data_IF_416702844917
#
_entry.id   IF_416702844917
#
_cell.length_a   1.000
_cell.length_b   1.000
_cell.length_c   1.000
_cell.angle_alpha   90.00
_cell.angle_beta   90.00
_cell.angle_gamma   90.00
#
_symmetry.space_group_name_H-M   'P 1'
#
loop_
_entity.id
_entity.type
_entity.pdbx_description
1 polymer ?
#
# COMPACT_ATOMS: atom_id res chain seq x y z
N UNK A 1 -17.88 -24.71 59.21
CA UNK A 1 -18.40 -23.53 58.37
C UNK A 1 -18.09 -22.18 59.36
N UNK A 2 -18.24 -22.06 60.53
CA UNK A 2 -17.19 -21.07 61.24
C UNK A 2 -15.71 -21.13 60.80
N UNK A 3 -14.87 -20.12 60.03
CA UNK A 3 -13.65 -19.69 59.61
C UNK A 3 -13.65 -19.66 57.95
N UNK A 4 -14.27 -20.19 57.10
CA UNK A 4 -14.69 -20.01 56.05
C UNK A 4 -14.48 -18.51 55.54
N UNK A 5 -15.65 -17.27 56.39
CA UNK A 5 -15.53 -16.52 55.47
C UNK A 5 -14.41 -15.65 55.99
N UNK A 6 -13.68 -16.19 56.75
CA UNK A 6 -11.97 -14.94 57.57
C UNK A 6 -11.35 -15.40 56.04
N UNK A 7 -11.42 -16.91 55.60
CA UNK A 7 -10.01 -17.43 54.78
C UNK A 7 -10.50 -16.36 53.63
N UNK A 8 -11.34 -16.40 53.28
CA UNK A 8 -11.92 -15.99 52.31
C UNK A 8 -11.90 -14.22 52.27
N UNK A 9 -12.37 -13.67 53.05
CA UNK A 9 -11.62 -12.59 52.93
C UNK A 9 -10.00 -12.33 53.00
N UNK A 10 -9.15 -12.91 53.67
CA UNK A 10 -7.69 -12.84 53.66
C UNK A 10 -7.52 -13.02 52.21
N UNK A 11 -8.06 -13.98 51.00
CA UNK A 11 -7.76 -14.73 49.93
C UNK A 11 -7.75 -13.52 49.18
N UNK A 12 -9.05 -12.70 49.26
CA UNK A 12 -10.10 -11.84 48.65
C UNK A 12 -8.62 -10.60 48.68
N UNK A 13 -7.90 -9.95 50.43
CA UNK A 13 -7.46 -9.06 50.40
C UNK A 13 -5.78 -9.03 49.46
N UNK A 14 -5.12 -10.24 49.94
CA UNK A 14 -4.32 -10.56 48.82
C UNK A 14 -4.42 -10.86 47.47
N UNK A 15 -5.48 -11.01 46.92
CA UNK A 15 -5.35 -10.75 45.57
C UNK A 15 -5.58 -9.57 45.30
N UNK A 16 -6.09 -8.82 45.66
CA UNK A 16 -6.49 -7.17 45.73
C UNK A 16 -4.88 -6.82 45.83
N UNK A 17 -4.02 -6.91 47.19
CA UNK A 17 -2.43 -6.60 46.73
C UNK A 17 -1.89 -6.66 45.77
N UNK A 18 -2.34 -8.22 45.55
CA UNK A 18 -1.16 -8.48 44.18
C UNK A 18 -1.76 -8.26 43.12
N UNK A 19 -2.85 -7.68 42.61
CA UNK A 19 -2.84 -7.22 41.50
C UNK A 19 -2.54 -5.42 41.26
N UNK A 20 -3.09 -5.09 42.65
CA UNK A 20 -2.00 -3.48 43.19
C UNK A 20 -0.57 -3.44 42.15
N UNK A 21 -0.10 -4.32 42.88
CA UNK A 21 1.13 -4.67 42.83
C UNK A 21 1.57 -5.00 41.38
N UNK A 22 0.59 -5.76 40.67
CA UNK A 22 1.16 -6.18 38.99
C UNK A 22 0.78 -5.16 38.23
N UNK A 23 -0.29 -4.03 38.49
CA UNK A 23 -0.81 -3.13 37.57
C UNK A 23 0.62 -1.92 37.79
N UNK A 24 0.65 -1.82 39.79
CA UNK A 24 1.97 -1.05 39.74
C UNK A 24 2.93 -0.88 38.83
N UNK A 25 3.56 -2.29 38.73
CA UNK A 25 4.21 -2.73 37.81
C UNK A 25 4.63 -2.31 36.75
N UNK A 26 2.99 -3.06 35.89
CA UNK A 26 3.22 -2.58 34.23
C UNK A 26 3.24 -1.04 34.19
N UNK A 27 2.23 -0.17 35.00
CA UNK A 27 2.41 1.26 34.69
C UNK A 27 3.44 1.58 34.68
N UNK A 28 4.51 1.29 35.37
CA UNK A 28 5.89 1.89 35.62
C UNK A 28 6.94 1.54 34.07
N UNK A 29 6.50 0.04 33.85
CA UNK A 29 6.93 0.13 32.47
C UNK A 29 6.53 -0.09 31.10
N UNK A 30 5.21 1.01 31.01
CA UNK A 30 4.74 1.30 30.77
C UNK A 30 4.68 3.05 30.19
N UNK A 31 5.88 3.68 30.82
CA UNK A 31 6.03 5.00 30.78
C UNK A 31 7.12 5.27 29.75
N UNK A 32 6.03 5.93 28.88
CA UNK A 32 5.91 6.71 27.42
C UNK A 32 7.49 7.80 27.79
N UNK A 33 8.53 7.85 26.93
CA UNK A 33 9.26 9.19 26.69
C UNK A 33 8.72 10.08 25.82
N UNK A 34 8.49 11.23 26.96
CA UNK A 34 7.71 12.20 26.76
C UNK A 34 8.30 12.96 25.07
N UNK A 35 9.23 12.82 24.77
CA UNK A 35 9.37 13.12 23.38
C UNK A 35 8.84 12.45 22.29
N UNK A 36 7.81 11.84 22.06
CA UNK A 36 6.94 11.08 21.16
C UNK A 36 5.61 11.77 20.85
N UNK A 37 5.77 12.46 19.51
CA UNK A 37 4.49 12.92 19.60
C UNK A 37 3.12 11.89 18.90
N UNK A 38 2.24 12.75 19.60
CA UNK A 38 0.36 12.36 19.24
C UNK A 38 0.01 12.25 17.93
N UNK A 39 -0.43 11.53 17.48
CA UNK A 39 -0.58 11.63 16.00
C UNK A 39 -1.96 11.93 15.44
N UNK A 40 -2.23 12.94 16.64
CA UNK A 40 -3.75 13.07 16.43
C UNK A 40 -4.32 14.13 15.46
N UNK A 41 -3.92 14.33 14.57
CA UNK A 41 -4.50 15.76 14.06
C UNK A 41 -4.83 16.33 12.59
N UNK A 42 -5.97 16.24 12.44
CA UNK A 42 -6.70 16.47 11.37
C UNK A 42 -6.15 17.93 10.41
N UNK A 43 -5.04 18.38 10.39
CA UNK A 43 -4.04 18.69 9.49
C UNK A 43 -3.29 17.90 8.54
N UNK A 44 -2.92 16.66 8.67
CA UNK A 44 -3.04 15.79 7.54
C UNK A 44 -3.56 15.51 6.57
N UNK A 45 -5.02 15.30 6.92
CA UNK A 45 -5.82 14.95 6.10
C UNK A 45 -6.34 16.28 5.09
N UNK A 46 -5.94 17.57 5.56
CA UNK A 46 -6.20 18.86 4.92
C UNK A 46 -5.01 18.78 3.90
N UNK A 47 -3.47 18.59 4.27
CA UNK A 47 -2.86 18.32 3.66
C UNK A 47 -2.46 17.68 2.41
N UNK A 48 -3.32 16.18 2.75
CA UNK A 48 -3.08 15.03 1.35
C UNK A 48 -4.73 15.54 0.80
N UNK A 49 -5.64 16.31 1.13
CA UNK A 49 -6.44 16.80 0.02
C UNK A 49 -5.86 18.12 -0.69
N UNK A 50 -4.78 18.68 -0.17
CA UNK A 50 -4.35 19.96 -0.77
C UNK A 50 -3.17 19.35 -2.02
N UNK A 51 -2.69 18.35 -1.69
CA UNK A 51 -1.56 17.58 -2.32
C UNK A 51 -2.51 16.94 -3.46
N UNK A 52 -3.90 16.11 -3.56
CA UNK A 52 -4.53 15.88 -4.57
C UNK A 52 -4.98 16.90 -4.75
N UNK A 53 -5.33 18.15 -4.86
CA UNK A 53 -5.74 19.17 -5.62
C UNK A 53 -5.09 19.84 -6.46
N UNK A 54 -3.86 20.03 -5.69
CA UNK A 54 -2.68 20.36 -6.54
C UNK A 54 -1.29 19.76 -7.60
N UNK A 55 -1.55 18.54 -7.38
CA UNK A 55 -0.65 17.59 -8.01
C UNK A 55 -1.56 17.08 -9.41
N UNK A 56 -2.83 17.15 -8.86
CA UNK A 56 -3.81 16.20 -10.28
C UNK A 56 -4.76 17.37 -10.67
N UNK A 57 -5.20 17.03 -12.13
CA UNK A 57 -6.35 17.39 -12.40
C UNK A 57 -7.31 16.49 -13.19
N UNK A 58 -8.39 17.07 -13.84
CA UNK A 58 -9.26 16.25 -14.29
C UNK A 58 -8.57 16.02 -16.11
N UNK A 59 -8.70 14.62 -16.17
CA UNK A 59 -8.04 14.52 -17.66
C UNK A 59 -9.08 14.49 -19.19
N UNK A 60 -8.66 15.15 -19.90
CA UNK A 60 -9.39 15.18 -21.41
C UNK A 60 -9.76 13.82 -21.75
N UNK A 61 -8.72 12.71 -21.80
CA UNK A 61 -9.05 11.28 -21.94
C UNK A 61 -9.75 10.54 -21.49
N UNK A 62 -11.49 10.01 -22.04
CA UNK A 62 -12.04 9.22 -21.48
C UNK A 62 -12.03 8.13 -20.74
N UNK A 63 -10.48 7.98 -21.30
CA UNK A 63 -9.89 6.40 -20.26
C UNK A 63 -9.49 7.13 -18.84
N UNK A 64 -9.35 8.13 -18.81
CA UNK A 64 -8.87 8.52 -17.52
C UNK A 64 -9.90 9.40 -16.50
N UNK A 65 -9.77 9.25 -15.45
CA UNK A 65 -10.84 10.06 -14.49
C UNK A 65 -10.08 11.31 -14.14
N UNK A 66 -8.38 11.19 -13.86
CA UNK A 66 -7.48 12.37 -13.93
C UNK A 66 -6.55 12.15 -13.88
N UNK A 67 -5.44 13.04 -14.29
CA UNK A 67 -4.12 12.94 -14.54
C UNK A 67 -3.10 13.76 -13.75
N UNK A 68 -1.85 13.58 -13.42
CA UNK A 68 -0.62 14.52 -13.27
C UNK A 68 -0.78 15.78 -13.92
N UNK A 69 -1.09 16.95 -13.06
CA UNK A 69 -0.73 18.20 -13.21
C UNK A 69 0.50 18.28 -13.98
N UNK A 70 1.41 18.68 -15.07
CA UNK A 70 2.09 18.97 -15.73
C UNK A 70 3.50 20.21 -14.79
N UNK A 71 4.02 20.22 -14.28
CA UNK A 71 5.26 20.70 -13.63
C UNK A 71 4.67 21.03 -11.75
N UNK A 72 4.00 20.56 -11.65
CA UNK A 72 2.68 20.99 -10.35
C UNK A 72 3.73 20.71 -8.86
N UNK A 73 3.58 21.08 -8.25
CA UNK A 73 4.34 20.81 -6.65
C UNK A 73 4.01 21.47 -5.31
N UNK A 74 4.13 20.82 -4.33
CA UNK A 74 3.46 20.99 -3.11
C UNK A 74 4.57 20.43 -1.75
N UNK A 75 4.40 21.22 -1.18
CA UNK A 75 5.18 21.25 0.25
C UNK A 75 4.07 19.91 1.19
N UNK A 76 5.72 18.76 1.25
CA UNK A 76 5.44 17.75 2.28
C UNK A 76 5.72 17.91 3.49
N UNK A 77 5.30 16.96 4.27
CA UNK A 77 6.33 16.62 5.96
C UNK A 77 7.51 16.00 5.27
N UNK A 78 7.31 15.04 4.24
CA UNK A 78 8.90 14.19 3.68
C UNK A 78 9.55 15.14 2.59
N UNK A 79 9.03 16.77 2.01
CA UNK A 79 10.13 17.23 1.21
C UNK A 79 8.70 17.57 0.24
N UNK A 80 9.09 18.50 -0.77
CA UNK A 80 8.36 18.00 -2.21
C UNK A 80 7.85 17.11 -3.00
N UNK A 81 6.64 17.19 -2.88
CA UNK A 81 5.80 16.29 -3.93
C UNK A 81 5.43 16.63 -4.76
N UNK A 82 5.84 16.28 -5.83
CA UNK A 82 6.18 16.98 -7.59
C UNK A 82 5.90 15.95 -8.53
N UNK A 83 5.38 16.69 -9.83
CA UNK A 83 5.88 15.90 -10.91
C UNK A 83 6.47 17.00 -12.10
N UNK A 84 7.13 16.25 -12.57
CA UNK A 84 7.90 17.00 -14.05
C UNK A 84 7.14 17.39 -15.02
N UNK A 85 7.99 18.71 -15.96
CA UNK A 85 6.79 18.97 -16.97
C UNK A 85 6.27 17.89 -18.00
N UNK A 86 6.52 16.31 -17.70
CA UNK A 86 6.19 14.98 -18.80
C UNK A 86 5.26 14.62 -17.44
N UNK A 87 4.64 15.03 -16.96
CA UNK A 87 3.64 14.22 -15.50
C UNK A 87 4.37 12.85 -14.71
N UNK A 88 5.79 12.96 -14.60
CA UNK A 88 6.54 11.48 -14.01
C UNK A 88 6.67 12.42 -12.62
N UNK A 89 7.19 11.36 -11.39
CA UNK A 89 8.04 12.02 -10.46
C UNK A 89 9.76 11.74 -10.30
N UNK A 90 9.67 12.72 -11.55
CA UNK A 90 11.14 13.08 -11.63
C UNK A 90 11.54 14.39 -10.91
N UNK A 91 12.78 14.74 -10.31
CA UNK A 91 13.79 15.60 -10.25
C UNK A 91 13.75 16.40 -11.45
N UNK A 92 14.04 15.86 -12.75
CA UNK A 92 14.52 16.59 -13.69
C UNK A 92 13.72 16.36 -15.02
N UNK A 93 13.93 17.22 -15.87
CA UNK A 93 12.79 16.49 -17.60
C UNK A 93 13.64 15.59 -17.80
N UNK A 94 13.62 14.32 -18.37
CA UNK A 94 13.64 13.56 -19.16
C UNK A 94 13.24 13.51 -20.58
N UNK A 95 14.38 13.57 -21.51
CA UNK A 95 14.18 13.17 -22.69
C UNK A 95 13.07 12.10 -23.14
N UNK A 96 12.39 12.22 -24.33
CA UNK A 96 11.34 11.20 -24.77
C UNK A 96 12.32 9.87 -25.83
N UNK A 97 13.40 10.52 -26.13
CA UNK A 97 14.11 9.66 -27.16
C UNK A 97 15.04 8.78 -26.13
N UNK A 98 15.43 7.58 -25.91
CA UNK A 98 15.76 7.00 -25.28
C UNK A 98 17.85 7.43 -25.12
N UNK A 99 18.45 7.15 -23.94
CA UNK A 99 19.74 7.62 -24.46
C UNK A 99 20.55 6.12 -24.93
N UNK A 100 21.72 6.00 -24.28
CA UNK A 100 22.11 4.96 -24.72
C UNK A 100 21.92 3.98 -23.45
N UNK A 101 21.29 4.36 -22.41
CA UNK A 101 20.99 3.32 -21.13
C UNK A 101 19.48 2.42 -21.75
N UNK A 102 19.56 1.32 -21.09
CA UNK A 102 18.33 0.71 -21.13
C UNK A 102 17.21 1.39 -20.44
N UNK A 103 16.27 1.49 -21.00
CA UNK A 103 15.20 2.45 -20.51
C UNK A 103 13.90 1.71 -19.73
N UNK A 104 13.76 1.54 -18.41
CA UNK A 104 12.97 0.87 -17.28
C UNK A 104 11.89 2.00 -17.48
N UNK A 105 10.69 1.89 -17.58
CA UNK A 105 9.52 2.90 -17.27
C UNK A 105 8.66 1.74 -16.25
N UNK A 106 8.77 2.45 -14.96
CA UNK A 106 7.63 1.82 -13.60
C UNK A 106 6.64 2.26 -13.64
N UNK A 107 5.36 1.24 -13.79
CA UNK A 107 3.99 1.95 -13.93
C UNK A 107 3.86 1.56 -12.69
N UNK A 108 2.79 2.35 -11.84
CA UNK A 108 1.33 1.88 -11.20
C UNK A 108 0.70 2.85 -10.06
N UNK A 109 0.08 2.59 -8.89
CA UNK A 109 -0.45 3.55 -7.91
C UNK A 109 0.18 4.18 -7.31
N UNK A 110 -0.15 4.20 -5.83
CA UNK A 110 0.49 5.08 -5.02
C UNK A 110 1.76 3.95 -4.60
N UNK A 111 2.01 2.91 -4.65
CA UNK A 111 2.92 2.34 -4.80
C UNK A 111 4.50 2.66 -5.12
N UNK A 112 4.50 2.84 -6.48
CA UNK A 112 5.58 3.45 -7.66
C UNK A 112 5.56 5.33 -7.12
N UNK A 113 4.15 5.45 -7.14
CA UNK A 113 4.75 6.89 -6.53
C UNK A 113 5.61 7.02 -5.21
N UNK A 114 5.17 5.91 -4.97
CA UNK A 114 5.74 5.96 -3.07
C UNK A 114 5.43 7.14 -2.54
N UNK A 115 4.20 6.95 -1.90
CA UNK A 115 3.79 7.88 -1.28
C UNK A 115 4.14 8.05 -0.11
N UNK A 116 4.19 9.29 1.04
CA UNK A 116 4.70 9.80 1.98
C UNK A 116 6.15 9.59 2.39
N UNK A 117 6.89 9.20 1.24
CA UNK A 117 8.48 9.71 0.81
C UNK A 117 9.01 10.37 0.03
N UNK A 118 10.14 10.97 0.10
CA UNK A 118 10.54 12.00 -0.28
C UNK A 118 10.97 11.26 -2.06
N UNK A 119 11.38 11.82 -2.75
CA UNK A 119 11.42 11.17 -4.51
C UNK A 119 12.73 10.36 -4.65
N UNK A 120 13.46 10.68 -4.10
CA UNK A 120 15.23 10.02 -3.97
C UNK A 120 14.88 8.59 -3.06
N UNK A 121 13.82 8.54 -2.14
CA UNK A 121 13.24 7.40 -1.49
C UNK A 121 12.52 6.46 -2.07
N UNK A 122 12.03 6.73 -3.07
CA UNK A 122 10.83 6.01 -4.14
C UNK A 122 11.05 4.87 -5.35
N UNK A 123 10.75 3.63 -5.11
CA UNK A 123 10.81 2.68 -5.78
C UNK A 123 11.58 2.54 -6.63
N UNK A 124 11.06 3.58 -7.79
CA UNK A 124 11.68 3.78 -9.25
C UNK A 124 13.48 4.45 -9.30
N UNK A 125 13.32 5.01 -7.91
CA UNK A 125 14.66 6.07 -8.08
C UNK A 125 15.42 5.06 -7.25
N UNK A 126 15.27 3.90 -6.53
CA UNK A 126 16.16 2.86 -5.70
C UNK A 126 16.31 2.24 -6.63
N UNK A 127 15.15 1.38 -7.79
CA UNK A 127 15.51 0.54 -8.62
C UNK A 127 16.77 1.47 -9.59
N UNK A 128 16.78 2.12 -9.87
CA UNK A 128 17.58 3.01 -10.85
C UNK A 128 19.20 2.91 -10.26
N UNK A 129 19.18 3.05 -8.87
CA UNK A 129 20.18 2.92 -8.26
C UNK A 129 20.75 1.31 -8.09
N UNK A 130 19.88 0.59 -7.86
CA UNK A 130 20.16 -0.53 -7.64
C UNK A 130 20.91 -1.45 -8.61
N UNK A 131 20.23 -0.99 -10.10
CA UNK A 131 20.32 -1.76 -11.47
C UNK A 131 21.80 -0.56 -11.81
N UNK A 132 22.20 0.39 -11.71
CA UNK A 132 23.54 0.96 -11.83
C UNK A 132 23.32 1.70 -13.40
N UNK A 133 24.88 1.57 -13.93
CA UNK A 133 24.99 2.00 -15.28
C UNK A 133 24.60 1.30 -16.64
N UNK A 134 24.26 1.56 -17.32
CA UNK A 134 23.54 0.94 -18.65
C UNK A 134 21.64 0.86 -18.54
N UNK A 135 21.62 1.69 -17.53
CA UNK A 135 20.23 1.71 -17.01
C UNK A 135 19.39 2.95 -16.46
N UNK A 136 18.04 3.19 -16.89
CA UNK A 136 17.48 4.48 -16.11
C UNK A 136 16.07 3.75 -15.70
N UNK A 137 15.75 3.76 -15.02
CA UNK A 137 14.40 3.91 -14.15
C UNK A 137 13.72 4.69 -14.01
N UNK A 138 12.31 5.45 -14.88
CA UNK A 138 11.22 6.64 -14.77
C UNK A 138 10.45 5.87 -13.75
N UNK A 139 9.98 7.08 -13.20
CA UNK A 139 8.77 6.75 -11.92
C UNK A 139 7.51 7.84 -12.92
N UNK A 140 6.71 6.78 -13.61
CA UNK A 140 5.14 6.96 -14.08
C UNK A 140 3.82 6.14 -12.39
N UNK A 141 4.58 6.39 -11.75
CA UNK A 141 3.26 6.13 -10.51
C UNK A 141 2.67 7.26 -10.66
N UNK A 142 0.86 6.99 -10.48
CA UNK A 142 0.04 7.74 -10.22
C UNK A 142 -1.01 7.29 -9.09
N UNK A 143 -0.77 7.89 -7.75
CA UNK A 143 -1.81 7.46 -6.48
C UNK A 143 -3.33 7.47 -7.02
N UNK A 144 -3.40 6.17 -6.83
CA UNK A 144 -4.94 5.24 -6.96
C UNK A 144 -5.38 5.00 -8.34
N UNK A 145 -4.45 5.00 -9.10
CA UNK A 145 -4.65 4.22 -10.70
C UNK A 145 -5.19 3.10 -10.56
N UNK A 146 -6.03 2.21 -10.84
CA UNK A 146 -6.15 0.83 -10.92
C UNK A 146 -5.65 0.82 -11.97
N UNK A 147 -5.28 -0.85 -12.32
CA UNK A 147 -4.49 -1.78 -13.79
C UNK A 147 -5.48 -0.74 -15.22
N UNK A 148 -6.80 -0.59 -15.10
CA UNK A 148 -7.61 0.18 -16.56
C UNK A 148 -6.85 1.16 -16.57
N UNK A 149 -6.83 1.95 -15.38
CA UNK A 149 -6.34 3.67 -15.72
C UNK A 149 -4.84 3.58 -15.86
N UNK A 150 -3.79 2.33 -15.52
CA UNK A 150 -2.59 2.27 -15.71
C UNK A 150 -2.10 1.91 -17.36
N UNK A 151 -3.21 1.30 -17.94
CA UNK A 151 -3.32 0.52 -19.62
C UNK A 151 -3.44 1.93 -19.97
N UNK A 152 -4.32 3.07 -20.11
CA UNK A 152 -4.64 4.59 -20.29
C UNK A 152 -3.71 5.30 -20.23
N UNK A 153 -2.79 5.40 -19.14
CA UNK A 153 -1.86 5.86 -18.85
C UNK A 153 -0.27 5.69 -19.52
N UNK A 154 0.04 4.05 -19.78
CA UNK A 154 0.56 3.86 -20.37
C UNK A 154 0.83 4.11 -22.08
N UNK A 155 -0.17 4.51 -22.47
CA UNK A 155 -0.69 4.57 -24.08
C UNK A 155 -0.50 6.48 -24.14
N UNK A 156 -0.70 7.06 -22.91
CA UNK A 156 -1.05 8.43 -23.32
C UNK A 156 0.39 9.07 -22.77
N UNK A 157 1.49 8.77 -21.89
CA UNK A 157 2.36 9.24 -21.24
C UNK A 157 3.05 8.07 -21.03
N UNK A 158 3.50 7.07 -21.25
CA UNK A 158 4.86 6.11 -20.86
C UNK A 158 5.41 5.70 -22.31
N UNK A 159 4.12 5.19 -23.38
CA UNK A 159 4.72 4.93 -24.16
C UNK A 159 5.38 5.90 -25.36
N UNK A 160 5.18 7.27 -25.20
CA UNK A 160 5.97 8.44 -25.49
C UNK A 160 7.74 8.42 -25.62
N UNK A 161 8.01 7.70 -24.51
CA UNK A 161 9.49 7.77 -23.84
C UNK A 161 10.05 6.46 -24.09
N UNK A 162 9.86 5.49 -25.29
CA UNK A 162 9.88 4.38 -25.79
C UNK A 162 10.62 3.38 -24.93
N UNK A 163 10.40 3.45 -23.94
CA UNK A 163 10.82 2.11 -22.76
C UNK A 163 11.60 0.69 -23.47
N UNK A 164 12.06 0.16 -22.81
CA UNK A 164 12.70 -1.23 -23.16
C UNK A 164 12.24 -2.52 -22.45
N UNK A 165 11.90 -1.78 -21.66
CA UNK A 165 11.13 -2.40 -20.38
C UNK A 165 10.51 -1.70 -19.72
N UNK A 166 8.98 -2.56 -19.44
CA UNK A 166 7.93 -1.86 -18.48
C UNK A 166 7.20 -2.73 -17.53
N UNK A 167 8.01 -2.12 -16.23
CA UNK A 167 7.54 -2.40 -15.17
C UNK A 167 5.97 -2.33 -14.39
N UNK A 168 5.50 -2.94 -14.57
CA UNK A 168 4.01 -2.93 -13.92
C UNK A 168 3.67 -3.16 -12.52
N UNK A 169 3.95 -2.75 -11.51
CA UNK A 169 3.46 -2.72 -10.10
C UNK A 169 2.43 -2.89 -9.34
N UNK A 170 1.54 -4.23 -9.59
CA UNK A 170 0.19 -4.16 -9.24
C UNK A 170 0.16 -4.34 -7.97
N UNK A 171 -1.03 -4.02 -7.24
CA UNK A 171 -1.47 -4.18 -5.69
C UNK A 171 -3.03 -4.76 -5.24
N UNK A 172 -3.45 -4.79 -4.35
CA UNK A 172 -4.80 -5.18 -4.21
C UNK A 172 -5.97 -4.59 -4.05
N UNK A 173 -5.22 -2.98 -4.08
CA UNK A 173 -5.89 -1.82 -4.53
C UNK A 173 -6.41 -1.42 -5.49
N UNK A 174 -5.95 -2.12 -6.40
CA UNK A 174 -6.45 -2.68 -8.12
C UNK A 174 -7.70 -3.02 -8.28
N UNK A 175 -7.84 -3.24 -7.14
CA UNK A 175 -8.98 -4.39 -7.60
C UNK A 175 -10.60 -3.26 -6.70
N UNK A 176 -10.00 -2.45 -6.32
CA UNK A 176 -10.33 -1.50 -5.74
C UNK A 176 -10.88 0.07 -6.32
N UNK A 177 -11.46 0.15 -6.11
CA UNK A 177 -11.84 2.12 -6.04
C UNK A 177 -11.75 2.87 -5.48
N UNK A 178 -10.21 3.54 -5.37
CA UNK A 178 -9.44 4.15 -4.41
C UNK A 178 -10.02 5.28 -4.43
N UNK A 179 -9.66 5.87 -2.61
CA UNK A 179 -10.37 7.23 -2.43
C UNK A 179 -9.06 8.28 -2.95
N UNK A 180 -8.86 9.59 -2.87
CA UNK A 180 -8.21 10.37 -2.81
C UNK A 180 -8.90 11.21 -4.47
N UNK A 181 -7.57 11.47 -5.38
CA UNK A 181 -8.07 12.28 -6.60
C UNK A 181 -9.48 11.63 -7.51
N UNK A 182 -9.24 10.58 -7.10
CA UNK A 182 -11.00 10.29 -8.04
C UNK A 182 -12.14 10.62 -7.46
N UNK A 183 -12.10 11.15 -6.39
CA UNK A 183 -13.65 11.83 -5.34
C UNK A 183 -13.68 13.39 -5.99
N UNK A 184 -13.01 13.83 -6.40
CA UNK A 184 -12.83 15.27 -6.97
C UNK A 184 -13.57 14.96 -8.52
N UNK A 185 -13.13 14.41 -9.26
CA UNK A 185 -13.29 14.12 -11.11
C UNK A 185 -13.94 12.97 -11.45
N UNK A 186 -14.33 11.88 -10.32
CA UNK A 186 -15.61 11.39 -11.40
C UNK A 186 -16.71 11.96 -11.40
N UNK A 187 -17.59 10.58 -12.66
CA UNK A 187 -18.89 11.20 -12.43
C UNK A 187 -19.74 10.59 -11.67
N UNK A 188 -21.07 11.16 -12.07
CA UNK A 188 -22.08 10.31 -11.46
C UNK A 188 -22.30 8.58 -11.95
N UNK A 189 -21.92 8.55 -12.38
CA UNK A 189 -21.68 6.54 -12.59
C UNK A 189 -20.63 5.98 -12.00
N UNK A 190 -19.26 6.83 -12.00
CA UNK A 190 -18.13 6.01 -11.47
C UNK A 190 -18.59 6.81 -9.43
N UNK A 191 -19.10 7.42 -8.90
CA UNK A 191 -19.14 7.90 -7.77
C UNK A 191 -20.60 7.08 -7.24
N UNK A 192 -21.25 6.29 -8.31
CA UNK A 192 -22.59 5.50 -7.77
C UNK A 192 -21.85 4.02 -7.52
N UNK A 193 -20.95 3.66 -8.36
CA UNK A 193 -20.06 2.63 -8.26
C UNK A 193 -19.01 2.92 -7.11
N UNK A 194 -18.27 3.53 -6.89
CA UNK A 194 -17.48 3.56 -5.86
C UNK A 194 -18.40 3.94 -4.15
N UNK A 195 -19.41 4.63 -4.44
CA UNK A 195 -20.58 4.49 -3.34
C UNK A 195 -21.06 3.38 -2.95
N UNK A 196 -21.13 2.21 -4.12
CA UNK A 196 -21.80 0.95 -4.06
C UNK A 196 -20.80 -0.49 -3.59
N UNK A 197 -19.46 0.37 -3.60
CA UNK A 197 -18.25 -0.80 -3.48
C UNK A 197 -18.56 -0.30 -1.44
N UNK A 198 -18.43 1.30 -1.42
CA UNK A 198 -17.57 1.11 0.44
C UNK A 198 -19.51 0.99 0.84
N UNK A 199 -20.47 0.68 0.86
CA UNK A 199 -21.30 0.27 1.41
C UNK A 199 -21.97 -1.53 0.98
N UNK A 200 -20.72 -1.89 0.20
CA UNK A 200 -20.53 -3.53 0.61
C UNK A 200 -19.63 -3.90 1.51
N UNK A 201 -18.48 -3.10 1.45
CA UNK A 201 -16.93 -3.07 2.28
C UNK A 201 -18.20 -3.05 4.06
N UNK A 202 -18.47 -1.42 4.04
CA UNK A 202 -19.62 -1.14 5.67
C UNK A 202 -19.89 -2.50 6.02
N UNK A 203 -21.26 -3.39 5.11
CA UNK A 203 -21.44 -4.29 5.19
C UNK A 203 -21.33 -5.53 5.46
N UNK A 204 -19.97 -5.39 4.94
CA UNK A 204 -19.20 -7.16 5.07
C UNK A 204 -18.27 -7.20 5.16
N UNK A 205 -17.24 -6.38 5.54
CA UNK A 205 -15.94 -6.01 5.68
C UNK A 205 -15.65 -4.68 6.61
N UNK A 206 -16.52 -4.08 7.94
CA UNK A 206 -16.58 -3.33 8.25
C UNK A 206 -15.22 -2.20 9.24
N UNK A 207 -14.64 -3.11 9.29
CA UNK A 207 -13.15 -3.38 10.31
C UNK A 207 -11.94 -3.59 9.34
N UNK A 208 -11.30 -2.10 9.66
CA UNK A 208 -9.52 -2.81 9.05
C UNK A 208 -9.16 -3.18 10.32
N UNK A 209 -8.36 -4.45 9.69
CA UNK A 209 -6.94 -4.94 11.11
C UNK A 209 -6.53 -4.06 11.20
N UNK A 210 -5.17 -3.13 10.06
CA UNK A 210 -4.44 -1.83 10.85
C UNK A 210 -5.16 -0.86 11.97
N UNK A 211 -6.72 -0.75 11.85
CA UNK A 211 -7.18 -0.10 13.04
C UNK A 211 -7.14 -0.93 14.75
N UNK A 212 -7.56 -2.12 14.45
CA UNK A 212 -7.47 -2.79 16.04
C UNK A 212 -6.61 -2.35 17.24
N UNK A 213 -5.19 -2.64 16.50
CA UNK A 213 -4.02 -2.15 17.95
C UNK A 213 -3.95 -0.37 18.16
N UNK A 214 -4.29 0.62 17.13
CA UNK A 214 -4.77 2.13 17.61
C UNK A 214 -6.08 1.72 18.65
N UNK A 215 -6.96 1.12 18.54
CA UNK A 215 -8.43 1.39 18.88
C UNK A 215 -7.78 0.78 20.54
N UNK A 216 -7.18 -0.62 20.58
CA UNK A 216 -6.87 -1.69 21.63
C UNK A 216 -5.87 -0.79 22.42
N UNK A 217 -5.22 -0.02 21.76
CA UNK A 217 -4.08 0.94 22.35
C UNK A 217 -4.54 2.09 23.58
N UNK A 218 -6.04 2.82 22.54
CA UNK A 218 -6.70 4.20 23.01
C UNK A 218 -7.45 3.07 24.42
N UNK A 219 -8.45 2.50 24.51
CA UNK A 219 -8.97 1.41 25.61
C UNK A 219 -8.04 1.19 26.44
N UNK A 220 -6.70 0.31 26.43
CA UNK A 220 -5.63 0.44 27.66
C UNK A 220 -5.16 1.84 27.83
N UNK A 221 -5.24 2.83 27.23
CA UNK A 221 -4.38 3.76 27.74
C UNK A 221 -6.01 4.86 28.77
N UNK A 222 -7.38 4.70 28.15
CA UNK A 222 -8.30 5.24 28.86
C UNK A 222 -8.43 4.33 30.30
N UNK A 223 -8.34 3.08 30.52
CA UNK A 223 -8.40 1.80 31.04
C UNK A 223 -7.88 2.60 32.90
N UNK A 224 -8.95 2.52 33.74
CA UNK A 224 -8.35 2.93 34.82
C UNK A 224 -7.74 1.39 35.82
N UNK A 225 -7.62 0.18 35.24
CA UNK A 225 -6.81 -1.03 34.83
C UNK A 225 -6.16 -1.61 33.85
N UNK A 226 -5.15 -0.90 33.57
CA UNK A 226 -4.41 -1.21 31.99
C UNK A 226 -3.99 -2.10 31.83
N UNK A 227 -3.94 -3.57 33.10
CA UNK A 227 -3.63 -4.96 32.88
C UNK A 227 -4.24 -5.43 32.75
N UNK A 228 -5.82 -5.03 33.53
CA UNK A 228 -6.97 -5.86 32.89
C UNK A 228 -7.31 -5.82 30.78
N UNK A 229 -7.02 -4.50 31.05
CA UNK A 229 -7.22 -3.61 29.74
C UNK A 229 -6.41 -5.01 28.73
N UNK A 230 -5.64 -4.59 29.09
CA UNK A 230 -4.19 -5.33 28.00
C UNK A 230 -4.62 -6.92 27.70
N UNK A 231 -5.09 -7.49 29.13
CA UNK A 231 -5.54 -9.02 29.16
C UNK A 231 -6.34 -9.27 28.26
N UNK A 232 -7.54 -8.64 28.72
CA UNK A 232 -8.64 -8.09 27.55
C UNK A 232 -8.73 -8.24 26.36
N UNK A 233 -7.69 -7.10 25.87
CA UNK A 233 -7.72 -6.63 24.71
C UNK A 233 -6.64 -8.08 23.92
N UNK A 234 -6.16 -8.84 24.70
CA UNK A 234 -5.21 -9.73 23.74
C UNK A 234 -6.53 -10.89 23.50
N UNK A 235 -7.51 -11.25 24.41
CA UNK A 235 -8.92 -11.97 24.22
C UNK A 235 -9.47 -11.44 23.54
N UNK A 236 -9.85 -10.22 22.95
CA UNK A 236 -10.72 -9.24 21.98
C UNK A 236 -9.82 -9.16 20.61
N UNK A 237 -8.41 -9.29 20.45
CA UNK A 237 -7.66 -9.30 19.47
C UNK A 237 -8.17 -10.81 18.92
N UNK A 238 -7.64 -11.97 19.26
CA UNK A 238 -8.10 -12.91 19.36
C UNK A 238 -9.31 -13.14 18.85
N UNK A 239 -10.28 -12.68 19.08
CA UNK A 239 -11.82 -12.79 18.58
C UNK A 239 -12.36 -11.90 17.31
N UNK A 240 -11.72 -10.87 17.36
CA UNK A 240 -11.25 -10.32 16.01
C UNK A 240 -10.69 -10.67 15.00
N UNK A 241 -9.40 -11.48 15.28
CA UNK A 241 -8.89 -12.26 14.51
C UNK A 241 -9.60 -13.59 13.55
N UNK A 242 -10.42 -14.15 14.48
CA UNK A 242 -11.08 -15.48 14.09
C UNK A 242 -12.20 -14.80 12.94
N UNK A 243 -12.60 -14.01 13.95
CA UNK A 243 -14.06 -13.32 12.68
C UNK A 243 -13.67 -12.49 11.84
N UNK A 244 -12.34 -11.95 11.19
CA UNK A 244 -11.89 -10.61 10.54
C UNK A 244 -12.36 -11.12 8.92
N UNK A 245 -12.96 -10.58 8.45
CA UNK A 245 -13.18 -10.41 6.93
C UNK A 245 -12.40 -9.21 6.50
N UNK A 246 -11.46 -9.33 5.26
CA UNK A 246 -10.67 -8.45 4.68
C UNK A 246 -11.46 -8.22 3.48
N UNK A 247 -10.90 -6.75 3.28
CA UNK A 247 -12.05 -6.24 2.20
C UNK A 247 -11.58 -6.67 0.44
N UNK A 248 -10.37 -6.77 0.60
CA UNK A 248 -9.30 -7.17 -0.73
C UNK A 248 -10.32 -9.16 -1.07
N UNK A 249 -10.27 -9.57 -0.55
CA UNK A 249 -11.30 -10.72 -0.34
C UNK A 249 -12.61 -10.54 -0.97
N UNK A 250 -12.94 -9.98 0.35
CA UNK A 250 -14.47 -9.43 -0.53
C UNK A 250 -14.39 -8.77 -2.25
N UNK A 251 -13.27 -8.21 -2.21
CA UNK A 251 -13.71 -7.26 -3.23
C UNK A 251 -13.36 -8.33 -4.93
N UNK A 252 -12.24 -9.53 -4.46
CA UNK A 252 -12.05 -10.73 -5.42
C UNK A 252 -13.08 -11.96 -5.53
N UNK A 253 -13.81 -11.45 -4.58
CA UNK A 253 -15.42 -12.58 -4.87
C UNK A 253 -16.06 -12.17 -5.81
N UNK A 254 -15.61 -10.81 -6.23
CA UNK A 254 -16.54 -10.08 -7.02
C UNK A 254 -16.29 -10.50 -8.36
N UNK A 255 -17.29 -11.91 -9.52
CA UNK A 255 -16.72 -11.92 -10.39
C UNK A 255 -16.53 -11.00 -11.62
N UNK A 256 -17.05 -9.57 -11.73
CA UNK A 256 -17.14 -8.78 -12.26
C UNK A 256 -15.55 -8.00 -11.93
N UNK A 257 -15.24 -7.64 -11.54
CA UNK A 257 -13.97 -6.80 -10.64
C UNK A 257 -12.74 -7.80 -11.60
N UNK A 258 -12.79 -9.14 -10.68
CA UNK A 258 -11.86 -9.95 -11.32
C UNK A 258 -11.41 -9.93 -12.84
N UNK A 259 -12.59 -10.15 -13.55
CA UNK A 259 -12.68 -10.00 -15.02
C UNK A 259 -12.37 -8.40 -15.36
N UNK A 260 -12.24 -7.53 -14.94
CA UNK A 260 -12.04 -6.31 -15.18
C UNK A 260 -10.67 -5.93 -15.17
N UNK A 261 -10.01 -6.43 -14.20
CA UNK A 261 -8.86 -6.52 -13.66
C UNK A 261 -8.20 -7.95 -14.85
N UNK A 262 -8.50 -9.03 -15.29
CA UNK A 262 -7.91 -9.49 -16.19
C UNK A 262 -8.20 -8.92 -17.55
N UNK A 263 -9.05 -8.27 -18.08
CA UNK A 263 -8.87 -7.32 -19.15
C UNK A 263 -8.18 -6.39 -19.16
N UNK A 264 -7.88 -5.52 -17.88
CA UNK A 264 -7.39 -4.40 -17.78
C UNK A 264 -5.26 -4.75 -17.90
N UNK A 265 -4.89 -6.26 -17.84
CA UNK A 265 -3.76 -6.56 -17.78
C UNK A 265 -3.51 -7.16 -18.85
N UNK A 266 -4.29 -7.91 -19.79
CA UNK A 266 -3.96 -7.97 -21.01
C UNK A 266 -4.15 -7.05 -21.88
N UNK A 267 -4.59 -5.88 -21.99
CA UNK A 267 -4.77 -4.90 -22.61
C UNK A 267 -3.08 -3.83 -22.66
N UNK A 268 -3.02 -3.68 -21.44
CA UNK A 268 -2.16 -3.19 -20.98
C UNK A 268 -0.50 -4.34 -21.27
N UNK A 269 -0.44 -5.51 -21.31
CA UNK A 269 0.35 -6.37 -21.48
C UNK A 269 0.76 -6.26 -23.45
N UNK A 270 -0.77 -6.57 -24.08
CA UNK A 270 -0.81 -6.22 -25.16
C UNK A 270 -0.08 -5.05 -26.30
N UNK A 271 -0.18 -3.80 -25.47
CA UNK A 271 0.41 -2.59 -25.63
C UNK A 271 1.52 -2.64 -25.50
N UNK A 272 2.32 -2.94 -24.24
CA UNK A 272 3.77 -2.87 -24.13
C UNK A 272 3.82 -4.00 -25.06
N UNK A 273 4.00 -5.01 -25.67
CA UNK A 273 4.41 -6.15 -26.70
C UNK A 273 4.37 -5.38 -27.81
N UNK A 274 3.15 -4.79 -28.45
CA UNK A 274 2.88 -3.83 -29.76
C UNK A 274 3.96 -3.16 -29.98
N UNK A 275 4.35 -2.62 -28.66
CA UNK A 275 5.77 -1.54 -28.67
C UNK A 275 7.27 -1.88 -29.06
N UNK A 276 7.44 -3.36 -28.93
CA UNK A 276 8.46 -3.91 -28.21
C UNK A 276 9.24 -3.79 -27.35
N UNK A 277 8.49 -3.42 -26.32
CA UNK A 277 8.59 -3.18 -24.85
C UNK A 277 8.90 -4.84 -24.00
N UNK A 278 9.76 -5.41 -23.31
CA UNK A 278 9.75 -6.05 -22.50
C UNK A 278 8.54 -5.96 -21.17
N UNK A 279 7.32 -6.36 -20.97
CA UNK A 279 6.40 -6.28 -20.34
C UNK A 279 7.03 -6.98 -18.82
N UNK A 280 6.84 -6.50 -18.07
CA UNK A 280 7.40 -7.29 -16.30
C UNK A 280 6.24 -7.28 -15.51
N UNK A 281 5.47 -7.56 -14.72
CA UNK A 281 4.54 -7.76 -13.62
C UNK A 281 4.94 -8.06 -12.02
N UNK A 282 5.03 -6.74 -11.30
CA UNK A 282 5.33 -7.49 -9.97
C UNK A 282 4.07 -7.20 -9.45
N UNK A 283 3.51 -8.19 -8.72
CA UNK A 283 2.51 -8.78 -7.42
C UNK A 283 2.73 -7.87 -6.07
N UNK A 284 2.69 -6.92 -5.73
CA UNK A 284 3.42 -6.21 -4.57
C UNK A 284 2.35 -7.00 -2.99
N UNK A 285 2.92 -8.07 -2.56
CA UNK A 285 2.18 -8.16 -1.19
C UNK A 285 1.98 -7.26 -0.59
N UNK A 286 0.65 -7.40 -0.23
CA UNK A 286 -0.02 -7.09 1.27
C UNK A 286 1.03 -7.11 3.12
N UNK A 287 1.41 -6.56 3.27
CA UNK A 287 3.09 -6.11 4.18
C UNK A 287 2.33 -6.51 5.77
N UNK A 288 2.01 -7.75 5.54
CA UNK A 288 1.49 -8.61 7.01
C UNK A 288 1.17 -9.71 6.79
N UNK A 289 1.76 -10.25 8.41
CA UNK A 289 1.08 -11.90 8.68
C UNK A 289 1.43 -12.75 7.31
N UNK A 290 2.67 -12.94 6.66
CA UNK A 290 3.43 -13.73 5.82
C UNK A 290 3.45 -15.36 6.21
N UNK A 291 3.28 -15.60 7.96
CA UNK A 291 3.04 -17.13 8.03
C UNK A 291 1.45 -17.30 8.16
N UNK A 292 0.61 -16.68 7.82
CA UNK A 292 -0.93 -16.81 7.79
C UNK A 292 -1.52 -16.18 6.70
N UNK A 293 -0.34 -16.00 5.63
CA UNK A 293 -1.00 -15.04 4.64
C UNK A 293 -2.34 -15.52 4.17
N UNK A 294 -3.46 -14.50 3.67
CA UNK A 294 -4.82 -14.73 3.44
C UNK A 294 -4.70 -14.66 1.72
N UNK A 295 -3.98 -13.85 1.35
CA UNK A 295 -4.19 -13.38 -0.26
C UNK A 295 -3.52 -14.08 -1.16
N UNK A 296 -2.95 -14.96 -1.07
CA UNK A 296 -2.42 -16.43 -2.43
C UNK A 296 -3.37 -16.64 -3.13
N UNK A 297 -4.43 -16.41 -2.64
CA UNK A 297 -5.09 -16.95 -4.00
C UNK A 297 -5.77 -15.81 -5.19
N UNK A 298 -5.45 -14.47 -4.53
CA UNK A 298 -5.80 -13.74 -5.86
C UNK A 298 -4.69 -13.37 -6.08
N UNK A 299 -2.74 -13.54 -5.40
CA UNK A 299 -1.64 -13.81 -6.47
C UNK A 299 -1.64 -14.76 -7.36
N UNK A 300 -2.60 -15.73 -7.22
CA UNK A 300 -2.40 -16.51 -8.31
C UNK A 300 -3.37 -16.50 -9.27
N UNK A 301 -4.64 -15.54 -9.19
CA UNK A 301 -4.99 -15.28 -10.29
C UNK A 301 -4.71 -14.20 -10.89
N UNK A 302 -4.22 -13.29 -10.50
CA UNK A 302 -3.11 -12.23 -10.75
C UNK A 302 -1.91 -12.34 -11.81
N UNK A 303 -1.51 -13.36 -11.09
CA UNK A 303 -0.86 -14.27 -11.86
C UNK A 303 -0.75 -14.91 -13.18
N UNK A 304 -1.89 -15.90 -13.26
CA UNK A 304 -1.97 -16.42 -14.25
C UNK A 304 -2.88 -15.45 -15.06
N UNK A 305 -3.41 -14.57 -15.31
CA UNK A 305 -4.16 -13.37 -15.91
C UNK A 305 -2.56 -12.37 -16.32
N UNK A 306 -1.30 -12.27 -15.62
CA UNK A 306 -0.25 -11.55 -16.49
C UNK A 306 0.71 -12.35 -17.07
N UNK A 307 0.52 -13.80 -16.79
CA UNK A 307 1.77 -14.35 -17.35
C UNK A 307 0.54 -15.07 -19.14
N UNK A 308 -0.74 -14.92 -18.72
CA UNK A 308 -1.32 -15.42 -19.78
C UNK A 308 -1.57 -14.33 -21.28
N UNK A 309 -1.52 -12.43 -20.29
CA UNK A 309 -1.38 -11.56 -20.84
C UNK A 309 0.11 -11.13 -21.62
N UNK A 310 1.07 -12.24 -21.29
CA UNK A 310 2.42 -11.81 -21.88
C UNK A 310 3.93 -11.29 -21.15
N UNK A 311 3.19 -11.20 -19.64
CA UNK A 311 4.33 -10.76 -18.91
C UNK A 311 4.98 -11.73 -18.29
N UNK A 312 6.62 -11.33 -18.20
CA UNK A 312 7.20 -12.16 -17.04
C UNK A 312 6.30 -11.72 -15.83
N UNK A 313 6.44 -12.02 -14.95
CA UNK A 313 5.86 -12.26 -13.14
C UNK A 313 7.22 -12.73 -12.26
N UNK A 314 6.56 -11.32 -11.71
CA UNK A 314 7.76 -11.82 -9.95
C UNK A 314 6.66 -11.51 -9.20
N UNK A 315 6.64 -12.47 -7.84
CA UNK A 315 6.01 -11.67 -6.89
C UNK A 315 7.19 -12.66 -5.59
N UNK A 316 7.54 -10.94 -5.19
CA UNK A 316 8.74 -10.61 -4.19
C UNK A 316 7.96 -12.07 -2.96
N UNK A 317 6.98 -12.01 -2.30
CA UNK A 317 6.26 -12.79 -1.28
C UNK A 317 6.94 -14.16 -1.42
N UNK A 318 6.87 -15.04 -2.79
CA UNK A 318 8.10 -15.95 -2.62
C UNK A 318 9.07 -16.25 -1.82
N UNK A 319 9.50 -15.04 -2.19
CA UNK A 319 11.19 -14.80 -1.71
C UNK A 319 11.36 -14.13 0.24
N UNK A 320 10.28 -13.43 0.23
CA UNK A 320 10.63 -12.13 1.36
C UNK A 320 10.02 -13.16 2.50
N UNK A 321 8.90 -14.47 2.30
CA UNK A 321 8.42 -15.15 3.63
C UNK A 321 9.35 -15.75 4.69
N UNK A 322 10.28 -15.87 3.82
CA UNK A 322 11.56 -16.72 4.84
C UNK A 322 12.63 -15.49 5.07
N UNK A 323 12.50 -14.69 4.44
CA UNK A 323 13.96 -13.41 4.87
C UNK A 323 13.75 -12.21 5.27
N UNK A 324 12.57 -11.79 4.90
CA UNK A 324 12.09 -10.43 5.68
C UNK A 324 11.15 -10.52 6.79
N UNK A 325 10.87 -9.27 7.28
CA UNK A 325 9.22 -9.13 8.33
C UNK A 325 9.19 -7.99 7.51
N UNK A 326 7.43 -7.69 7.31
CA UNK A 326 6.69 -7.32 6.84
C UNK A 326 6.60 -6.30 7.80
N UNK A 327 6.38 -6.00 8.97
CA UNK A 327 6.91 -4.50 9.82
C UNK A 327 7.70 -3.76 9.83
N UNK A 328 8.90 -4.22 8.62
CA UNK A 328 10.49 -3.67 8.91
C UNK A 328 10.18 -3.12 7.62
N UNK A 329 9.40 -3.58 6.10
CA UNK A 329 9.33 -3.23 5.22
C UNK A 329 8.41 -1.87 5.01
N UNK A 330 7.53 -1.73 5.94
CA UNK A 330 6.40 -1.17 5.98
C UNK A 330 5.95 0.58 6.34
N UNK A 331 5.55 1.09 5.90
CA UNK A 331 5.08 2.40 6.86
C UNK A 331 4.48 2.15 8.18
N UNK A 332 4.88 2.93 9.63
CA UNK A 332 3.93 2.11 10.79
C UNK A 332 2.58 2.23 10.10
N UNK A 333 1.72 1.13 10.59
CA UNK A 333 0.17 1.55 10.86
C UNK A 333 -0.28 1.79 9.11
N UNK A 334 -0.09 0.75 8.12
CA UNK A 334 0.23 0.60 6.76
C UNK A 334 0.45 -0.31 6.77
N UNK A 335 -0.50 -1.01 5.77
CA UNK A 335 -0.55 -2.66 5.32
C UNK A 335 0.03 -2.74 3.39
N UNK A 336 -0.01 -1.89 3.01
CA UNK A 336 0.30 -1.42 1.24
C UNK A 336 1.96 -0.92 1.56
N UNK A 337 1.76 0.35 1.93
CA UNK A 337 3.06 1.01 1.70
C UNK A 337 4.24 0.82 2.01
N UNK A 338 5.12 0.64 1.07
CA UNK A 338 6.54 0.68 1.48
C UNK A 338 7.51 1.93 2.81
N UNK A 339 8.16 1.74 3.53
CA UNK A 339 8.66 3.00 4.37
C UNK A 339 9.97 2.89 2.91
N UNK A 340 11.16 4.14 3.33
CA UNK A 340 12.43 3.58 2.81
C UNK A 340 13.30 2.60 2.98
N UNK A 341 13.32 2.02 3.68
CA UNK A 341 14.13 0.23 3.64
C UNK A 341 13.41 -0.94 2.82
N UNK A 342 11.60 -0.91 2.63
CA UNK A 342 11.07 -1.46 1.80
C UNK A 342 11.27 -1.34 0.26
N UNK A 343 10.93 -0.07 0.58
CA UNK A 343 11.66 0.62 -1.04
C UNK A 343 12.88 -0.25 -1.53
N UNK A 344 13.82 -0.38 -0.48
CA UNK A 344 15.38 -0.62 -0.81
C UNK A 344 15.22 -1.88 -1.59
N UNK A 345 14.15 -2.71 -0.65
CA UNK A 345 14.87 -4.40 -0.90
C UNK A 345 14.02 -4.49 -1.93
N UNK A 346 13.26 -4.11 -2.23
CA UNK A 346 11.57 -3.69 -3.25
C UNK A 346 12.98 -4.14 -4.97
N UNK A 347 13.47 -2.69 -4.75
CA UNK A 347 14.27 -2.27 -5.69
C UNK A 347 15.24 -2.87 -5.68
N UNK A 348 16.02 -3.97 -5.00
CA UNK A 348 17.23 -4.73 -4.99
C UNK A 348 16.70 -6.13 -5.60
N UNK A 349 15.03 -6.34 -5.25
CA UNK A 349 14.86 -8.07 -5.41
C UNK A 349 14.07 -7.75 -6.98
N UNK A 350 13.99 -6.66 -7.55
CA UNK A 350 13.28 -6.13 -9.12
C UNK A 350 14.69 -6.17 -9.62
N UNK A 351 15.24 -5.44 -9.45
CA UNK A 351 16.67 -5.36 -9.79
C UNK A 351 17.41 -7.12 -10.42
N UNK A 352 17.61 -7.46 -9.13
CA UNK A 352 17.75 -9.15 -9.85
C UNK A 352 16.76 -9.62 -10.63
N UNK A 353 15.94 -9.05 -10.81
CA UNK A 353 15.04 -9.94 -11.41
C UNK A 353 14.94 -9.77 -13.34
N UNK A 354 15.35 -8.50 -13.33
CA UNK A 354 15.43 -7.66 -14.62
C UNK A 354 16.98 -8.17 -15.41
N UNK A 355 17.94 -8.09 -14.00
CA UNK A 355 19.32 -8.68 -14.70
C UNK A 355 18.87 -10.27 -15.18
N UNK A 356 18.25 -11.16 -14.62
CA UNK A 356 18.17 -12.25 -15.09
C UNK A 356 17.14 -12.73 -16.60
N UNK A 357 16.84 -11.30 -16.43
CA UNK A 357 15.62 -11.49 -17.82
C UNK A 357 16.50 -11.16 -19.31
N UNK A 358 17.22 -9.90 -18.87
CA UNK A 358 18.47 -9.96 -19.81
C UNK A 358 19.44 -10.86 -20.28
N UNK A 359 19.84 -11.86 -19.96
CA UNK A 359 20.36 -13.47 -20.09
C UNK A 359 19.42 -14.28 -20.66
#
# INVERSE_FOLDING_TARGET
>A
MKGLGKKLALAAVSLLVSLGIAEGVYRWSQQKDESTPDGGDDGWRQRYRRLNETLYMRSEDPALIYEPRPGAEVEMEYGPARFNGAGMREDHEVQREPGEDTRVAVVGDSLVWSEFLPAEDALPQQLDAALGEGWEALNFGVTGYDTAQEAAWYAKAVRPFAPEVVVVVWCMNDMMIMSGPFERWCDEEERARKTAQEQLVERVAPFRRETLDGVLAREEEEASFKLWARLSGMVRRARFEDAYVDEYLVMAEQPERVRRTEAAIARLGAAIRADGATPVFVISPVLEQWERYRWEAIHDVVREAAEGAGFAVLDPLERWRGEEDPEELRISGDNLHYDRSGNRVFAETLAGFLRDLDH
#
